data_IF_319252842783
#
_entry.id   IF_319252842783
#
_cell.length_a   1.000
_cell.length_b   1.000
_cell.length_c   1.000
_cell.angle_alpha   90.00
_cell.angle_beta   90.00
_cell.angle_gamma   90.00
#
_symmetry.space_group_name_H-M   'P 1'
#
loop_
_entity.id
_entity.type
_entity.pdbx_description
1 polymer ?
#
# COMPACT_ATOMS: atom_id res chain seq x y z
N UNK A 1 -8.30 -9.66 -6.00
CA UNK A 1 -8.58 -9.79 -4.37
C UNK A 1 -7.59 -10.31 -3.81
N UNK A 2 -7.06 -11.41 -3.89
CA UNK A 2 -6.23 -12.06 -3.09
C UNK A 2 -5.12 -11.52 -2.44
N UNK A 3 -3.89 -10.56 -3.05
CA UNK A 3 -3.31 -10.03 -3.16
C UNK A 3 -3.24 -8.48 -1.97
N UNK A 4 -4.99 -7.98 -2.04
CA UNK A 4 -5.18 -6.81 -1.25
C UNK A 4 -5.37 -7.57 0.40
N UNK A 5 -5.54 -8.57 0.33
CA UNK A 5 -6.26 -9.90 1.62
C UNK A 5 -4.38 -10.01 2.14
N UNK A 6 -3.70 -10.36 1.20
CA UNK A 6 -2.17 -10.53 1.83
C UNK A 6 -1.77 -9.11 2.54
N UNK A 7 -1.63 -8.42 1.66
CA UNK A 7 -1.53 -6.87 1.85
C UNK A 7 -1.47 -6.50 3.65
N UNK A 8 -3.32 -6.73 2.95
CA UNK A 8 -3.84 -6.20 5.25
C UNK A 8 -3.39 -7.64 5.94
N UNK A 9 -3.49 -8.29 5.58
CA UNK A 9 -2.77 -9.31 6.60
C UNK A 9 -1.03 -9.26 7.16
N UNK A 10 -0.45 -8.48 6.29
CA UNK A 10 1.06 -7.65 6.76
C UNK A 10 1.11 -6.91 7.33
N UNK A 11 -0.32 -5.87 6.59
CA UNK A 11 0.09 -4.47 7.95
C UNK A 11 -1.14 -5.09 9.00
N UNK A 12 -1.23 -6.08 9.22
CA UNK A 12 -2.15 -6.15 10.53
C UNK A 12 -1.18 -6.93 11.35
N UNK A 13 -0.61 -7.66 11.04
CA UNK A 13 0.88 -8.18 11.69
C UNK A 13 1.90 -7.15 12.41
N UNK A 14 2.27 -6.19 11.30
CA UNK A 14 2.98 -5.41 11.82
C UNK A 14 1.94 -4.06 12.79
N UNK A 15 0.95 -4.09 12.40
CA UNK A 15 0.21 -2.71 13.51
C UNK A 15 -0.07 -3.56 15.04
N UNK A 16 -0.24 -4.74 14.80
CA UNK A 16 -0.11 -5.78 16.16
C UNK A 16 1.47 -5.61 16.86
N UNK A 17 2.82 -5.96 15.96
CA UNK A 17 3.89 -5.69 16.78
C UNK A 17 3.84 -4.58 17.43
N UNK A 18 4.10 -3.23 16.27
CA UNK A 18 3.99 -1.93 16.96
C UNK A 18 2.86 -1.47 18.33
N UNK A 19 2.30 -2.10 18.06
CA UNK A 19 1.22 -2.17 19.79
C UNK A 19 1.42 -2.81 20.85
N UNK A 20 2.14 -4.23 20.59
CA UNK A 20 3.10 -5.40 21.35
C UNK A 20 4.01 -4.25 22.17
N UNK A 21 5.21 -4.12 21.50
CA UNK A 21 6.33 -3.16 21.58
C UNK A 21 5.87 -1.75 22.55
N UNK A 22 5.07 -1.01 22.22
CA UNK A 22 4.35 0.26 22.36
C UNK A 22 3.33 0.33 23.25
N UNK A 23 2.86 -0.35 24.33
CA UNK A 23 1.08 -0.33 24.62
C UNK A 23 0.87 0.99 24.97
N UNK A 24 1.69 1.99 25.24
CA UNK A 24 1.17 3.54 25.77
C UNK A 24 1.20 4.69 24.43
N UNK A 25 1.80 4.46 23.49
CA UNK A 25 1.95 5.59 22.58
C UNK A 25 0.81 5.36 21.43
N UNK A 26 0.46 6.16 21.17
CA UNK A 26 -0.46 6.17 20.11
C UNK A 26 -0.15 5.75 18.53
N UNK A 27 -0.68 5.25 18.20
CA UNK A 27 -0.06 4.33 17.03
C UNK A 27 -0.59 5.48 15.57
N UNK A 28 -0.12 5.59 14.93
CA UNK A 28 -0.59 6.46 13.42
C UNK A 28 0.08 5.83 12.76
N UNK A 29 -0.73 5.91 11.25
CA UNK A 29 -0.19 5.09 9.96
C UNK A 29 -0.14 6.67 9.03
N UNK A 30 1.17 6.62 8.38
CA UNK A 30 1.34 7.32 7.18
C UNK A 30 1.39 6.68 5.85
N UNK A 31 0.00 6.81 4.93
CA UNK A 31 -0.02 6.05 3.82
C UNK A 31 -0.06 6.28 2.27
N UNK A 32 0.81 5.84 1.44
CA UNK A 32 0.86 6.67 -0.21
C UNK A 32 0.52 6.25 -1.11
N UNK A 33 -0.17 6.33 -1.83
CA UNK A 33 -0.27 5.60 -3.22
C UNK A 33 -1.22 4.56 -2.92
N UNK A 34 -1.19 3.51 -3.25
CA UNK A 34 -1.55 1.71 -3.36
C UNK A 34 -1.56 1.74 -1.69
N UNK A 35 -0.96 2.17 -0.53
CA UNK A 35 -0.81 1.82 0.69
C UNK A 35 -2.27 2.51 1.32
N UNK A 36 -2.84 3.98 0.77
CA UNK A 36 -3.40 4.32 1.02
C UNK A 36 -4.83 3.61 0.67
N UNK A 37 -5.15 2.38 -0.27
CA UNK A 37 -5.97 1.68 -0.76
C UNK A 37 -6.11 1.22 0.14
N UNK A 38 -5.07 0.35 0.46
CA UNK A 38 -4.91 -0.51 1.47
C UNK A 38 -5.10 -0.62 3.07
N UNK A 39 -4.94 0.90 3.36
CA UNK A 39 -5.13 0.99 4.94
C UNK A 39 -6.77 1.61 4.94
N UNK A 40 -7.28 2.08 3.94
CA UNK A 40 -8.67 2.38 3.87
C UNK A 40 -9.72 1.06 3.96
N UNK A 41 -9.07 -0.39 3.22
CA UNK A 41 -9.88 -1.50 3.72
C UNK A 41 -9.57 -2.11 4.45
N UNK A 42 -8.13 -1.90 5.15
CA UNK A 42 -8.06 -2.18 6.23
C UNK A 42 -8.79 -1.92 7.54
N UNK A 43 -9.22 -0.50 7.44
CA UNK A 43 -9.48 -0.05 8.37
C UNK A 43 -11.42 -0.12 8.69
N UNK A 44 -12.05 -0.75 7.56
CA UNK A 44 -13.17 -1.22 7.70
C UNK A 44 -13.17 -2.69 8.77
N UNK A 45 -12.68 -3.14 8.72
CA UNK A 45 -12.89 -4.29 9.59
C UNK A 45 -11.44 -4.02 10.94
N UNK A 46 -10.67 -3.25 11.31
CA UNK A 46 -9.97 -2.91 12.22
C UNK A 46 -9.81 -1.55 12.65
N UNK A 47 -10.55 -0.89 12.41
CA UNK A 47 -10.58 0.82 12.51
C UNK A 47 -10.26 0.67 14.47
N UNK A 48 -10.40 0.02 15.47
CA UNK A 48 -9.52 0.90 16.81
C UNK A 48 -8.14 0.03 16.95
N UNK A 49 -7.75 -0.06 15.49
CA UNK A 49 -5.76 -0.87 16.04
C UNK A 49 -5.05 0.95 15.97
N UNK A 50 -5.70 1.79 14.80
CA UNK A 50 -4.78 3.16 14.27
C UNK A 50 -5.69 4.14 15.57
N UNK A 51 -4.90 5.38 15.70
CA UNK A 51 -5.52 6.35 16.65
C UNK A 51 -4.95 7.50 15.95
N UNK A 52 -4.71 7.80 14.78
CA UNK A 52 -4.22 8.55 13.54
C UNK A 52 -4.03 7.83 12.20
N UNK A 53 -4.72 8.78 10.93
CA UNK A 53 -4.29 7.92 9.75
C UNK A 53 -3.99 9.29 8.56
N UNK A 54 -3.04 9.40 8.50
CA UNK A 54 -2.20 10.68 7.28
C UNK A 54 -2.14 9.98 5.67
N UNK A 55 -3.07 10.55 4.44
CA UNK A 55 -3.06 10.01 3.46
C UNK A 55 -2.22 10.84 2.58
N UNK A 56 -1.13 10.52 1.41
CA UNK A 56 -0.55 11.33 0.89
C UNK A 56 -0.39 10.44 -0.91
N UNK A 57 -1.44 11.48 -1.67
CA UNK A 57 -1.51 10.96 -3.15
C UNK A 57 -2.48 9.73 -3.32
N UNK A 58 -3.49 10.06 -2.97
CA UNK A 58 -4.69 9.07 -2.48
C UNK A 58 -5.59 9.10 -3.33
N UNK A 59 -6.05 7.46 -3.73
CA UNK A 59 -7.38 8.07 -5.01
C UNK A 59 -8.48 6.77 -3.87
N UNK A 60 -9.94 7.79 -4.04
CA UNK A 60 -10.92 6.81 -3.74
C UNK A 60 -11.24 5.23 -3.97
N UNK A 61 -11.11 4.21 -3.17
CA UNK A 61 -10.95 2.83 -3.35
C UNK A 61 -11.85 2.59 -4.56
N UNK A 62 -13.07 3.63 -4.89
CA UNK A 62 -14.13 3.44 -5.97
C UNK A 62 -13.86 4.00 -7.18
N UNK A 63 -12.82 5.16 -7.03
CA UNK A 63 -12.07 5.54 -7.76
C UNK A 63 -11.18 4.53 -9.50
N UNK A 64 -10.60 3.72 -7.92
CA UNK A 64 -9.34 2.89 -8.29
C UNK A 64 -9.93 1.38 -8.88
N UNK A 65 -11.20 1.14 -8.25
CA UNK A 65 -11.82 0.29 -8.99
C UNK A 65 -12.70 0.66 -10.47
N UNK A 66 -12.60 2.17 -10.66
CA UNK A 66 -13.79 2.20 -11.82
C UNK A 66 -12.13 2.43 -12.71
N UNK A 67 -10.83 2.98 -12.67
CA UNK A 67 -9.93 2.92 -13.48
C UNK A 67 -9.15 1.49 -13.56
N UNK A 68 -9.25 0.31 -12.61
CA UNK A 68 -8.31 -0.55 -12.45
C UNK A 68 -9.48 -2.15 -12.94
N UNK A 69 -10.82 -1.66 -13.32
CA UNK A 69 -11.83 -2.95 -13.27
C UNK A 69 -11.36 -3.91 -14.74
N UNK A 70 -10.28 -3.64 -15.54
CA UNK A 70 -10.41 -4.64 -16.69
C UNK A 70 -8.29 -4.79 -16.98
N UNK A 71 -7.98 -5.06 -15.43
CA UNK A 71 -6.63 -5.68 -16.21
C UNK A 71 -6.58 -6.42 -14.28
N UNK A 72 -5.93 -7.18 -14.61
CA UNK A 72 -5.43 -8.19 -12.82
C UNK A 72 -4.09 -7.36 -12.15
N UNK A 73 -3.61 -6.13 -13.13
CA UNK A 73 -2.84 -5.31 -12.57
C UNK A 73 -3.74 -4.08 -11.99
N UNK A 74 -4.24 -3.46 -11.44
CA UNK A 74 -5.01 -2.53 -11.12
C UNK A 74 -4.35 -1.21 -11.15
N UNK A 75 -2.97 -1.15 -10.60
CA UNK A 75 -2.39 -0.06 -10.29
C UNK A 75 -1.93 0.24 -11.81
N UNK A 76 -1.49 -0.90 -12.60
CA UNK A 76 -0.60 -0.63 -13.61
C UNK A 76 -1.10 0.21 -14.68
N UNK A 77 -2.21 -0.20 -15.29
CA UNK A 77 -2.76 1.36 -15.67
C UNK A 77 -2.44 2.51 -15.02
N UNK A 78 -2.31 2.78 -14.31
CA UNK A 78 -1.63 4.19 -13.84
C UNK A 78 -0.27 4.33 -13.77
N UNK A 79 0.43 3.61 -14.03
CA UNK A 79 1.84 3.39 -14.59
C UNK A 79 2.00 3.67 -15.79
N UNK A 80 1.35 3.73 -16.53
CA UNK A 80 1.54 3.22 -18.19
C UNK A 80 2.04 4.88 -18.62
N UNK A 81 2.17 5.70 -18.35
CA UNK A 81 2.89 6.80 -18.87
C UNK A 81 4.34 6.67 -18.45
N UNK A 82 4.35 5.95 -17.83
CA UNK A 82 6.18 5.85 -17.34
C UNK A 82 6.54 4.12 -18.16
N UNK A 83 5.89 3.48 -18.90
CA UNK A 83 6.41 2.67 -19.71
C UNK A 83 7.44 3.18 -21.31
N UNK A 84 8.55 2.53 -21.37
CA UNK A 84 8.75 0.99 -21.32
C UNK A 84 9.59 1.05 -20.03
N UNK A 85 9.69 0.89 -18.89
CA UNK A 85 10.56 1.31 -17.97
C UNK A 85 10.93 0.37 -17.77
N UNK A 86 12.37 0.31 -17.42
CA UNK A 86 13.16 1.16 -16.72
C UNK A 86 14.50 1.74 -17.46
N UNK A 87 14.55 3.36 -16.87
CA UNK A 87 15.60 3.86 -17.64
C UNK A 87 16.76 3.39 -16.31
N UNK A 88 18.10 4.18 -16.72
CA UNK A 88 18.91 4.31 -16.02
C UNK A 88 19.05 5.02 -14.69
N UNK A 89 17.59 5.73 -14.34
CA UNK A 89 17.25 6.43 -12.98
C UNK A 89 16.24 5.37 -12.14
N UNK A 90 15.61 4.55 -12.27
CA UNK A 90 14.18 4.13 -11.80
C UNK A 90 14.38 2.96 -10.87
N UNK A 91 15.92 2.52 -10.88
CA UNK A 91 16.42 1.72 -9.62
C UNK A 91 17.57 2.71 -9.02
N UNK A 92 17.31 2.84 -7.30
CA UNK A 92 18.13 3.37 -6.08
C UNK A 92 19.01 2.16 -5.55
N UNK A 93 18.46 0.59 -6.07
CA UNK A 93 19.24 -0.33 -5.22
C UNK A 93 21.14 -0.19 -6.05
N UNK A 94 21.66 -0.44 -5.68
CA UNK A 94 23.33 -0.73 -5.89
C UNK A 94 23.44 -2.44 -6.58
N UNK A 95 22.40 -3.32 -6.48
CA UNK A 95 22.37 -4.58 -7.05
C UNK A 95 20.89 -4.80 -7.30
N UNK A 96 20.91 -4.87 -9.26
CA UNK A 96 20.00 -5.08 -10.09
C UNK A 96 19.99 -6.53 -9.82
N UNK A 97 20.35 -7.52 -9.20
CA UNK A 97 19.75 -8.99 -8.90
C UNK A 97 18.87 -8.93 -7.77
N UNK A 98 18.72 -8.07 -6.50
CA UNK A 98 17.87 -8.00 -5.76
C UNK A 98 16.45 -7.48 -6.24
N UNK A 99 16.70 -6.47 -7.58
CA UNK A 99 15.34 -6.32 -8.16
C UNK A 99 14.22 -7.05 -8.98
N UNK A 100 15.18 -7.97 -9.19
CA UNK A 100 14.51 -9.08 -10.27
C UNK A 100 14.77 -10.00 -9.82
N UNK A 101 14.13 -10.17 -8.71
CA UNK A 101 14.46 -11.89 -7.84
C UNK A 101 12.88 -11.66 -7.43
#
# INVERSE_FOLDING_TARGET
>A
MALLIGMMGDLLTLVRAARSENPRVPLGLFEHSMGSVIVQAFLLDYPHLVDALVLSGSAAVDVVAAKGAETPDRFGAMNTPFEPGPTEFDCLSRNQAEVER
#
